data_IF_515686687939
#
_entry.id   IF_515686687939
#
_cell.length_a   1.000
_cell.length_b   1.000
_cell.length_c   1.000
_cell.angle_alpha   90.00
_cell.angle_beta   90.00
_cell.angle_gamma   90.00
#
_symmetry.space_group_name_H-M   'P 1'
#
loop_
_entity.id
_entity.type
_entity.pdbx_description
1 polymer ?
#
# COMPACT_ATOMS: atom_id res chain seq x y z
N UNK A 1 12.13 -21.51 9.41
CA UNK A 1 10.44 -20.91 9.32
C UNK A 1 10.37 -19.52 7.74
N UNK A 2 9.78 -20.42 6.88
CA UNK A 2 10.23 -19.32 5.66
C UNK A 2 8.86 -18.56 6.17
N UNK A 3 10.23 -17.27 5.59
CA UNK A 3 9.35 -15.78 6.34
C UNK A 3 9.31 -14.96 5.32
N UNK A 4 7.68 -15.89 5.06
CA UNK A 4 6.95 -15.09 3.70
C UNK A 4 6.36 -13.49 4.18
N UNK A 5 6.69 -13.03 2.96
CA UNK A 5 6.32 -12.00 3.41
C UNK A 5 5.07 -11.56 3.31
N UNK A 6 3.91 -10.69 4.47
CA UNK A 6 2.77 -10.38 4.22
C UNK A 6 2.39 -9.37 3.14
N UNK A 7 3.08 -8.99 2.36
CA UNK A 7 2.48 -8.22 0.91
C UNK A 7 1.61 -9.10 -0.03
N UNK A 8 0.77 -8.52 -0.14
CA UNK A 8 -0.27 -8.68 -1.31
C UNK A 8 0.37 -8.87 -3.00
N UNK A 9 0.63 -9.65 -3.38
CA UNK A 9 0.87 -9.61 -4.54
C UNK A 9 0.19 -8.66 -5.85
N UNK A 10 0.96 -7.85 -6.58
CA UNK A 10 -0.03 -7.04 -7.57
C UNK A 10 0.20 -8.10 -8.72
N UNK A 11 -1.30 -7.89 -8.93
CA UNK A 11 -1.72 -9.17 -10.42
C UNK A 11 -0.70 -8.25 -11.68
N UNK A 12 -1.65 -6.66 -12.04
CA UNK A 12 -1.23 -6.17 -12.97
C UNK A 12 -0.96 -4.52 -12.79
N UNK A 13 0.16 -4.22 -13.90
CA UNK A 13 0.07 -1.88 -13.33
C UNK A 13 -1.10 -1.55 -14.36
N UNK A 14 -2.56 -1.92 -13.43
CA UNK A 14 -3.68 -1.05 -14.03
C UNK A 14 -4.05 -0.66 -13.47
N UNK A 15 -4.71 0.59 -12.95
CA UNK A 15 -5.61 0.95 -12.01
C UNK A 15 -6.54 0.23 -11.09
N UNK A 16 -7.39 -0.22 -11.41
CA UNK A 16 -8.25 -1.13 -10.70
C UNK A 16 -7.63 -2.23 -9.83
N UNK A 17 -6.22 -2.69 -10.28
CA UNK A 17 -5.48 -3.83 -10.11
C UNK A 17 -4.28 -2.97 -9.30
N UNK A 18 -4.24 -1.81 -8.69
CA UNK A 18 -3.72 -1.02 -7.50
C UNK A 18 -4.72 -0.65 -6.81
N UNK A 19 -5.98 0.10 -7.10
CA UNK A 19 -6.77 -0.03 -6.22
C UNK A 19 -7.53 -1.29 -5.62
N UNK A 20 -7.34 -2.55 -5.89
CA UNK A 20 -7.70 -3.60 -4.84
C UNK A 20 -6.77 -3.90 -4.42
N UNK A 21 -4.97 -3.39 -4.96
CA UNK A 21 -4.19 -3.88 -4.20
C UNK A 21 -4.19 -3.32 -2.80
N UNK A 22 -4.31 -1.94 -3.01
CA UNK A 22 -4.56 -1.00 -1.62
C UNK A 22 -5.40 -1.56 -1.10
N UNK A 23 -6.81 -1.65 -1.21
CA UNK A 23 -7.98 -2.50 -0.75
C UNK A 23 -7.18 -3.91 0.18
N UNK A 24 -6.39 -4.58 -0.43
CA UNK A 24 -6.19 -5.92 0.28
C UNK A 24 -5.15 -5.50 1.41
N UNK A 25 -3.83 -4.74 1.35
CA UNK A 25 -3.28 -3.72 2.08
C UNK A 25 -4.28 -3.16 3.42
N UNK A 26 -4.96 -2.76 2.88
CA UNK A 26 -6.31 -1.88 4.41
C UNK A 26 -6.52 -3.57 5.11
N UNK A 27 -7.10 -3.94 4.03
CA UNK A 27 -7.65 -5.33 4.82
C UNK A 27 -6.76 -6.48 5.72
N UNK A 28 -5.86 -5.99 5.18
CA UNK A 28 -4.17 -6.62 6.02
C UNK A 28 -3.75 -5.98 7.47
N UNK A 29 -4.04 -4.83 7.63
CA UNK A 29 -3.63 -3.84 8.32
C UNK A 29 -2.06 -3.36 8.09
N UNK A 30 -1.95 -2.99 6.78
CA UNK A 30 -0.93 -2.79 6.15
C UNK A 30 -0.64 -1.11 5.29
N UNK A 31 -2.13 -0.62 5.09
CA UNK A 31 -2.43 0.22 4.68
C UNK A 31 -0.42 1.60 4.97
N UNK A 32 -0.63 2.01 3.73
CA UNK A 32 0.30 3.36 4.16
C UNK A 32 0.47 4.24 2.75
N UNK A 33 0.37 5.76 3.10
CA UNK A 33 0.28 6.41 1.86
C UNK A 33 0.98 6.08 0.90
N UNK A 34 1.41 6.40 -0.63
CA UNK A 34 2.23 5.70 -1.52
C UNK A 34 3.16 6.46 -1.95
N UNK A 35 3.21 7.59 -1.55
CA UNK A 35 4.43 8.77 -0.93
C UNK A 35 5.05 8.82 0.16
N UNK A 36 4.90 7.84 0.96
CA UNK A 36 5.43 7.77 2.65
C UNK A 36 6.52 6.73 2.08
N UNK A 37 7.67 6.35 2.82
CA UNK A 37 8.54 5.39 2.74
C UNK A 37 8.12 4.17 3.32
N UNK A 38 8.12 3.15 3.32
CA UNK A 38 7.42 1.87 4.18
C UNK A 38 8.76 2.08 4.98
N UNK A 39 9.78 2.36 4.73
CA UNK A 39 11.18 2.77 5.86
C UNK A 39 10.60 3.03 7.31
N UNK A 40 9.65 3.93 6.72
CA UNK A 40 9.17 5.10 8.17
C UNK A 40 8.25 4.74 8.80
N UNK A 41 7.55 4.18 8.26
CA UNK A 41 5.85 3.57 8.76
C UNK A 41 6.62 2.76 10.01
N UNK A 42 6.04 3.63 11.20
CA UNK A 42 5.74 2.62 12.51
C UNK A 42 4.47 2.69 12.99
N UNK A 43 4.17 1.80 13.79
CA UNK A 43 3.05 1.48 14.52
C UNK A 43 2.34 2.06 15.64
N UNK A 44 1.91 3.05 16.05
CA UNK A 44 1.78 3.79 16.90
C UNK A 44 1.23 2.87 17.92
N UNK A 45 0.71 1.54 18.25
CA UNK A 45 0.25 1.22 19.50
C UNK A 45 1.75 0.31 20.23
N UNK A 46 2.78 0.05 19.33
CA UNK A 46 4.12 -0.02 19.99
C UNK A 46 5.57 0.56 19.36
N UNK A 47 4.95 1.22 18.82
CA UNK A 47 6.67 1.85 18.34
C UNK A 47 7.29 1.44 16.70
N UNK A 48 7.18 0.48 16.53
CA UNK A 48 7.94 -0.33 15.87
C UNK A 48 7.55 -0.42 14.24
N UNK A 49 8.68 -0.52 13.29
CA UNK A 49 8.45 -0.34 12.03
C UNK A 49 7.06 -1.32 11.95
N UNK A 50 6.24 -0.96 11.00
CA UNK A 50 5.39 -1.69 10.28
C UNK A 50 5.78 -2.79 9.18
N UNK A 51 6.71 -2.76 8.60
CA UNK A 51 7.23 -3.83 7.47
C UNK A 51 8.72 -3.73 8.29
N UNK A 52 8.98 -5.06 7.52
CA UNK A 52 10.28 -5.90 7.93
C UNK A 52 11.22 -5.57 6.50
N UNK A 53 12.73 -5.93 6.58
CA UNK A 53 13.38 -5.04 5.52
C UNK A 53 12.66 -5.82 4.27
N UNK A 54 12.44 -7.01 4.23
CA UNK A 54 12.55 -7.55 2.98
C UNK A 54 10.71 -7.07 2.28
N UNK A 55 10.14 -6.90 2.98
CA UNK A 55 8.49 -5.82 2.71
C UNK A 55 8.27 -4.50 2.55
N UNK A 56 9.67 -4.14 3.13
CA UNK A 56 10.28 -1.93 2.58
C UNK A 56 10.44 -2.43 1.45
N UNK A 57 11.82 -3.63 0.51
CA UNK A 57 12.33 -3.70 -0.40
C UNK A 57 11.09 -4.06 -1.41
N UNK A 58 10.38 -5.28 -1.11
CA UNK A 58 8.95 -5.47 -2.17
C UNK A 58 8.16 -4.41 -2.33
N UNK A 59 7.57 -3.61 -1.28
CA UNK A 59 6.90 -2.32 -1.38
C UNK A 59 7.46 -1.39 -2.40
N UNK A 60 8.48 -0.69 -2.27
CA UNK A 60 9.28 0.45 -3.19
C UNK A 60 9.44 -0.39 -4.09
N UNK A 61 9.76 -1.90 -4.64
CA UNK A 61 9.84 -2.01 -6.11
C UNK A 61 8.11 -2.14 -6.71
N UNK A 62 7.19 -2.94 -5.89
CA UNK A 62 5.90 -2.34 -6.38
C UNK A 62 5.02 -1.32 -6.54
N UNK A 63 5.57 -0.53 -6.00
CA UNK A 63 5.13 1.30 -6.12
C UNK A 63 5.85 1.63 -7.48
N UNK A 64 7.69 1.36 -7.48
CA UNK A 64 8.39 2.08 -8.70
C UNK A 64 7.76 1.15 -9.91
N UNK A 65 6.64 -0.01 -10.03
CA UNK A 65 6.44 -1.13 -11.14
C UNK A 65 4.85 0.02 -11.32
N UNK A 66 4.01 -0.02 -10.52
CA UNK A 66 2.94 0.79 -10.16
C UNK A 66 3.00 2.03 -10.96
N UNK A 67 3.98 2.81 -10.80
CA UNK A 67 4.62 4.36 -11.09
C UNK A 67 4.71 4.20 -12.56
N UNK A 68 5.80 3.36 -12.75
CA UNK A 68 6.47 3.26 -13.90
C UNK A 68 5.09 2.72 -15.36
N UNK A 69 3.95 1.96 -14.91
CA UNK A 69 2.50 1.36 -15.44
C UNK A 69 1.99 2.58 -16.07
N UNK A 70 1.69 3.14 -14.60
CA UNK A 70 0.09 4.01 -14.46
C UNK A 70 0.51 5.48 -14.17
N UNK A 71 1.75 5.63 -14.18
CA UNK A 71 2.06 6.95 -13.63
C UNK A 71 1.52 7.57 -12.11
N UNK A 72 2.60 8.48 -11.91
CA UNK A 72 2.17 8.97 -10.32
C UNK A 72 0.63 9.43 -10.01
N UNK A 73 0.15 10.32 -10.46
CA UNK A 73 -1.26 10.72 -10.21
C UNK A 73 -2.41 9.63 -9.87
N UNK A 74 -2.01 8.40 -10.88
CA UNK A 74 -3.18 7.65 -11.12
C UNK A 74 -2.57 6.31 -9.23
N UNK A 75 -1.66 6.32 -9.43
CA UNK A 75 -1.36 5.72 -8.35
C UNK A 75 -2.13 6.34 -6.71
N UNK A 76 -1.50 7.28 -6.85
CA UNK A 76 -2.44 8.33 -5.60
C UNK A 76 -3.37 8.14 -5.89
N UNK A 77 -4.52 8.60 -6.84
CA UNK A 77 -5.78 8.52 -7.19
C UNK A 77 -6.61 7.32 -6.84
N UNK A 78 -5.63 6.18 -7.02
CA UNK A 78 -6.31 4.67 -6.67
C UNK A 78 -6.30 4.34 -5.42
N UNK A 79 -5.29 4.99 -4.69
CA UNK A 79 -4.97 4.86 -3.25
C UNK A 79 -6.02 5.26 -2.30
N UNK A 80 -6.70 6.57 -2.76
CA UNK A 80 -7.55 7.62 -2.18
C UNK A 80 -8.67 7.42 -1.29
N UNK A 81 -9.64 6.30 -2.22
CA UNK A 81 -10.80 5.97 -1.14
C UNK A 81 -10.56 4.84 -0.89
N UNK A 82 -9.75 4.31 -0.95
CA UNK A 82 -8.95 3.32 0.04
C UNK A 82 -8.96 3.76 1.80
N UNK A 83 -7.87 4.79 1.22
CA UNK A 83 -7.60 5.63 2.37
C UNK A 83 -8.87 6.42 2.89
N UNK A 84 -9.83 6.93 2.38
CA UNK A 84 -10.87 7.76 2.85
C UNK A 84 -11.54 6.48 3.83
N UNK A 85 -11.81 5.52 3.22
CA UNK A 85 -12.81 4.71 3.81
C UNK A 85 -11.75 3.82 4.78
N UNK A 86 -10.36 3.72 5.28
CA UNK A 86 -9.88 3.52 5.95
C UNK A 86 -9.90 4.44 7.20
N UNK A 87 -10.10 5.76 7.05
CA UNK A 87 -10.13 6.87 7.88
C UNK A 87 -11.58 7.20 8.45
N UNK A 88 -12.59 6.70 8.00
CA UNK A 88 -14.07 6.20 8.42
C UNK A 88 -14.38 7.28 7.80
N UNK A 89 -14.12 8.18 6.91
CA UNK A 89 -14.88 9.13 6.33
C UNK A 89 -15.45 8.78 5.06
N UNK A 90 -16.47 8.11 4.80
CA UNK A 90 -16.82 7.97 3.97
C UNK A 90 -17.52 9.44 3.28
N UNK A 91 -16.62 9.81 2.35
CA UNK A 91 -17.28 10.90 1.19
C UNK A 91 -18.80 10.30 1.03
N UNK A 92 -19.95 10.68 1.25
CA UNK A 92 -21.40 10.18 0.83
C UNK A 92 -20.85 11.10 -0.17
N UNK A 93 -22.19 10.27 -1.56
CA UNK A 93 -21.96 9.95 -2.78
C UNK A 93 -22.04 11.52 -3.08
#
# INVERSE_FOLDING_TARGET
MQNQSRIPKLRETTFDSALLWFSELQCNNLLFHPEDDPAEIVRISDGKLLFSDVEIEELRFLLNELEAGIGHEKVIEAAYPVFMNAFGNQLDA
#
